data_IF_377214827506
#
_entry.id   IF_377214827506
#
_cell.length_a   1.000
_cell.length_b   1.000
_cell.length_c   1.000
_cell.angle_alpha   90.00
_cell.angle_beta   90.00
_cell.angle_gamma   90.00
#
_symmetry.space_group_name_H-M   'P 1'
#
loop_
_entity.id
_entity.type
_entity.pdbx_description
1 polymer ?
#
# COMPACT_ATOMS: atom_id res chain seq x y z
N UNK A 1 12.43 -31.33 -19.36
CA UNK A 1 11.70 -29.98 -18.78
C UNK A 1 12.79 -29.07 -18.86
N UNK A 2 12.81 -27.74 -19.40
CA UNK A 2 13.36 -26.72 -19.13
C UNK A 2 12.88 -26.24 -17.99
N UNK A 3 13.87 -25.72 -17.06
CA UNK A 3 13.23 -25.22 -15.38
C UNK A 3 13.52 -23.72 -16.22
N UNK A 4 12.31 -23.23 -16.18
CA UNK A 4 12.05 -22.08 -16.40
C UNK A 4 12.90 -20.95 -14.84
N UNK A 5 13.76 -20.29 -15.18
CA UNK A 5 14.51 -20.06 -14.05
C UNK A 5 14.83 -18.16 -14.52
N UNK A 6 14.74 -18.01 -13.40
CA UNK A 6 14.92 -16.32 -13.00
C UNK A 6 15.94 -16.01 -12.45
N UNK A 7 16.18 -14.49 -12.99
CA UNK A 7 17.91 -14.14 -11.68
C UNK A 7 17.58 -12.76 -10.88
N UNK A 8 17.72 -13.12 -9.68
CA UNK A 8 17.49 -11.65 -8.75
C UNK A 8 18.63 -10.97 -8.66
N UNK A 9 18.45 -9.94 -7.98
CA UNK A 9 16.79 -9.28 -7.85
C UNK A 9 15.75 -9.04 -9.28
N UNK A 10 14.79 -9.43 -9.08
CA UNK A 10 13.62 -8.84 -10.22
C UNK A 10 13.99 -7.57 -10.48
N UNK A 11 13.58 -6.63 -9.86
CA UNK A 11 14.15 -4.71 -9.67
C UNK A 11 15.06 -4.83 -8.59
N UNK A 12 16.03 -3.86 -9.00
CA UNK A 12 17.26 -3.25 -8.01
C UNK A 12 16.80 -1.90 -7.99
N UNK A 13 16.91 -1.61 -6.76
CA UNK A 13 16.99 -0.24 -6.09
C UNK A 13 16.32 -0.55 -4.48
N UNK A 14 15.07 0.26 -4.28
CA UNK A 14 14.75 1.08 -2.88
C UNK A 14 13.36 0.29 -3.18
N UNK A 15 12.51 -0.88 -3.22
CA UNK A 15 11.14 -1.14 -3.26
C UNK A 15 10.71 -1.84 -2.29
N UNK A 16 10.69 -1.65 -1.06
CA UNK A 16 10.08 -2.43 0.06
C UNK A 16 8.70 -2.58 0.24
N UNK A 17 8.23 -4.06 0.83
CA UNK A 17 7.00 -4.12 0.94
C UNK A 17 6.08 -4.00 -0.19
N UNK A 18 6.24 -5.09 -0.73
CA UNK A 18 5.76 -5.34 -2.69
C UNK A 18 4.11 -5.75 -2.07
N UNK A 19 3.12 -4.88 -2.56
CA UNK A 19 1.80 -6.01 -2.43
C UNK A 19 1.48 -5.97 -4.50
N UNK A 20 0.88 -7.22 -4.83
CA UNK A 20 0.38 -7.54 -5.96
C UNK A 20 -1.04 -7.73 -6.29
N UNK A 21 -1.85 -6.70 -7.03
CA UNK A 21 -2.96 -7.53 -7.13
C UNK A 21 -3.10 -7.90 -9.11
N UNK A 22 -3.88 -8.81 -9.57
CA UNK A 22 -3.76 -9.47 -10.58
C UNK A 22 -4.92 -9.13 -11.39
N UNK A 23 -5.03 -8.25 -12.13
CA UNK A 23 -6.39 -8.26 -13.67
C UNK A 23 -6.32 -9.18 -15.03
N UNK A 24 -7.41 -10.23 -14.93
CA UNK A 24 -6.80 -10.59 -16.01
C UNK A 24 -5.56 -11.47 -16.20
N UNK A 25 -4.49 -11.41 -17.28
CA UNK A 25 -3.00 -11.79 -17.32
C UNK A 25 -2.39 -11.01 -17.16
N UNK A 26 -2.36 -9.73 -16.51
CA UNK A 26 -1.85 -8.65 -15.98
C UNK A 26 -1.35 -8.46 -15.07
N UNK A 27 -0.42 -8.40 -13.93
CA UNK A 27 -0.15 -7.91 -12.59
C UNK A 27 0.21 -6.69 -12.50
N UNK A 28 -0.42 -6.06 -10.97
CA UNK A 28 -0.29 -4.66 -11.26
C UNK A 28 0.75 -4.69 -9.20
N UNK A 29 2.08 -4.28 -8.77
CA UNK A 29 2.65 -4.12 -7.62
C UNK A 29 2.86 -2.55 -7.22
N UNK A 30 2.46 -2.40 -6.13
CA UNK A 30 2.70 -1.29 -5.44
C UNK A 30 3.43 -1.48 -4.14
N UNK A 31 4.62 -0.49 -3.56
CA UNK A 31 5.68 -0.69 -2.88
C UNK A 31 5.64 0.45 -2.17
N UNK A 32 6.25 0.44 -0.78
CA UNK A 32 6.31 1.58 0.22
C UNK A 32 7.11 2.51 -0.37
N UNK A 33 7.48 3.67 0.02
CA UNK A 33 8.35 4.86 -0.72
C UNK A 33 8.65 6.10 0.69
N UNK A 34 8.34 5.48 2.00
CA UNK A 34 8.48 6.60 2.70
C UNK A 34 8.42 8.02 2.76
N UNK A 35 9.47 8.78 3.03
CA UNK A 35 9.46 9.98 2.35
C UNK A 35 9.94 10.19 0.47
N UNK A 36 10.17 9.53 0.14
CA UNK A 36 10.60 9.35 -1.28
C UNK A 36 9.64 9.85 -2.31
N UNK A 37 9.75 11.11 -3.10
CA UNK A 37 8.48 11.41 -3.87
C UNK A 37 9.03 11.67 -5.14
N UNK A 38 8.19 11.24 -6.22
CA UNK A 38 6.71 10.66 -6.47
C UNK A 38 6.81 9.55 -5.45
N UNK A 39 5.64 9.28 -4.52
CA UNK A 39 5.40 8.05 -3.94
C UNK A 39 4.77 7.14 -4.28
N UNK A 40 4.99 5.65 -3.63
CA UNK A 40 3.88 4.66 -3.99
C UNK A 40 4.30 4.32 -5.38
N UNK A 41 5.71 4.04 -5.32
CA UNK A 41 5.52 3.48 -7.48
C UNK A 41 5.06 2.15 -7.53
N UNK A 42 4.18 2.35 -8.69
CA UNK A 42 3.52 1.17 -8.97
C UNK A 42 3.99 0.49 -10.52
N UNK A 43 4.05 -0.74 -10.00
CA UNK A 43 4.83 -1.73 -11.47
C UNK A 43 3.30 -2.37 -12.28
N UNK A 44 3.73 -2.87 -13.40
CA UNK A 44 2.84 -3.85 -14.36
C UNK A 44 4.04 -4.94 -14.59
N UNK A 45 3.62 -5.81 -15.06
CA UNK A 45 4.04 -7.20 -15.27
C UNK A 45 2.87 -8.12 -16.32
N UNK A 46 3.36 -9.42 -16.92
CA UNK A 46 2.55 -10.03 -17.40
C UNK A 46 3.32 -11.53 -17.10
N UNK A 47 4.15 -11.83 -16.22
CA UNK A 47 4.97 -13.13 -16.06
C UNK A 47 5.73 -13.26 -14.58
N UNK A 48 5.58 -12.36 -14.10
CA UNK A 48 5.40 -11.44 -12.30
C UNK A 48 7.77 -11.63 -12.05
N UNK A 49 7.91 -11.62 -13.79
CA UNK A 49 9.42 -11.56 -13.68
C UNK A 49 10.35 -9.78 -14.18
N UNK A 50 9.01 -9.99 -14.92
CA UNK A 50 9.59 -8.32 -16.15
C UNK A 50 8.95 -7.57 -15.22
N UNK A 51 9.40 -6.31 -14.82
CA UNK A 51 8.49 -5.22 -14.33
C UNK A 51 8.86 -3.82 -14.68
N UNK A 52 7.75 -3.64 -15.30
CA UNK A 52 8.01 -1.84 -15.64
C UNK A 52 7.34 -0.98 -14.71
N UNK A 53 8.07 0.31 -14.74
CA UNK A 53 7.25 1.25 -13.53
C UNK A 53 6.21 2.03 -14.61
N UNK A 54 5.12 1.93 -14.22
CA UNK A 54 3.96 2.80 -14.82
C UNK A 54 3.33 3.95 -14.60
N UNK A 55 3.90 4.22 -12.90
CA UNK A 55 3.40 5.19 -12.60
C UNK A 55 3.36 5.78 -11.06
N UNK A 56 2.64 6.02 -10.13
CA UNK A 56 2.72 6.34 -8.73
C UNK A 56 1.31 6.66 -8.05
N UNK A 57 0.91 6.17 -6.91
CA UNK A 57 0.01 6.52 -6.04
C UNK A 57 0.19 7.60 -6.05
N UNK A 58 1.08 8.17 -5.02
CA UNK A 58 1.19 9.85 -4.55
C UNK A 58 2.16 10.82 -5.46
N UNK A 59 1.42 11.36 -6.37
CA UNK A 59 1.91 12.24 -7.77
C UNK A 59 1.99 13.83 -7.91
N UNK A 60 0.79 14.03 -7.32
CA UNK A 60 0.68 15.46 -6.74
C UNK A 60 1.41 16.20 -5.11
N UNK A 61 1.88 16.85 -5.24
CA UNK A 61 2.66 17.93 -3.55
C UNK A 61 1.48 17.82 -2.83
N UNK A 62 -0.15 18.60 -3.55
CA UNK A 62 -1.08 18.87 -2.66
C UNK A 62 -1.85 17.20 -2.17
N UNK A 63 -1.44 16.26 -2.38
CA UNK A 63 -1.98 15.22 -1.92
C UNK A 63 -1.51 14.72 -0.15
N UNK A 64 -0.39 15.22 -0.24
CA UNK A 64 0.17 14.85 1.24
C UNK A 64 1.06 15.77 1.61
N UNK A 65 1.04 16.32 3.38
CA UNK A 65 2.24 17.13 3.41
C UNK A 65 2.74 16.20 4.02
N UNK A 66 4.08 16.23 3.59
CA UNK A 66 5.46 15.95 3.95
C UNK A 66 6.50 16.58 4.83
N UNK A 67 5.89 18.00 5.29
CA UNK A 67 6.70 18.70 5.94
C UNK A 67 7.24 18.36 7.47
N UNK A 68 6.38 17.40 8.01
CA UNK A 68 6.94 16.79 9.51
C UNK A 68 7.50 15.61 9.70
N UNK A 69 8.03 14.86 8.02
CA UNK A 69 8.58 13.23 8.31
C UNK A 69 9.81 13.34 7.80
N UNK A 70 10.45 12.64 9.26
CA UNK A 70 11.87 12.19 8.50
C UNK A 70 12.20 10.76 7.83
N UNK A 71 13.36 10.60 7.63
CA UNK A 71 13.21 9.61 6.51
C UNK A 71 12.63 8.46 6.64
N UNK A 72 12.40 7.90 7.98
CA UNK A 72 11.69 6.21 8.01
C UNK A 72 10.30 6.61 8.40
N UNK A 73 9.52 7.70 8.11
CA UNK A 73 8.60 7.90 7.91
C UNK A 73 7.20 7.92 6.66
N UNK A 74 6.51 8.72 6.72
CA UNK A 74 6.28 8.83 5.32
C UNK A 74 4.57 7.81 4.80
N UNK A 75 5.25 7.22 3.76
CA UNK A 75 4.39 6.29 2.71
C UNK A 75 4.63 4.67 3.23
N UNK A 76 4.47 4.29 4.46
CA UNK A 76 4.81 3.04 5.10
C UNK A 76 4.17 1.78 3.92
N UNK A 77 4.04 0.23 4.21
CA UNK A 77 3.37 -0.80 3.67
C UNK A 77 2.05 -0.78 2.54
N UNK A 78 2.30 -0.27 1.82
CA UNK A 78 0.85 -0.41 0.88
C UNK A 78 -0.14 -1.75 0.80
N UNK A 79 -1.25 -1.45 0.50
CA UNK A 79 -1.61 -2.65 -0.14
C UNK A 79 -2.69 -2.32 -1.15
N UNK A 80 -2.68 -2.99 -2.44
CA UNK A 80 -2.91 -2.68 -4.54
C UNK A 80 -4.10 -3.74 -4.13
N UNK A 81 -5.41 -3.71 -4.35
CA UNK A 81 -6.33 -4.34 -4.96
C UNK A 81 -7.32 -4.00 -5.92
N UNK A 82 -7.91 -4.95 -6.70
CA UNK A 82 -8.87 -4.75 -7.98
C UNK A 82 -10.01 -4.95 -7.82
N UNK A 83 -11.39 -3.73 -8.01
CA UNK A 83 -12.43 -4.48 -7.53
C UNK A 83 -13.82 -3.84 -8.64
N UNK A 84 -14.39 -4.55 -9.32
CA UNK A 84 -15.65 -3.39 -10.09
C UNK A 84 -14.73 -2.80 -11.05
N UNK A 85 -13.76 -3.00 -11.70
CA UNK A 85 -13.19 -1.93 -12.64
C UNK A 85 -12.29 -0.58 -11.85
N UNK A 86 -12.71 -0.78 -10.77
CA UNK A 86 -11.59 -0.08 -9.78
C UNK A 86 -10.07 -0.08 -9.04
N UNK A 87 -9.28 0.61 -8.97
CA UNK A 87 -8.17 -0.12 -8.27
C UNK A 87 -8.26 0.94 -7.10
N UNK A 88 -8.04 0.36 -6.49
CA UNK A 88 -7.76 0.65 -4.45
C UNK A 88 -6.29 0.54 -4.26
N UNK A 89 -5.78 1.55 -3.27
CA UNK A 89 -4.29 1.21 -2.57
C UNK A 89 -4.82 1.71 -1.60
N UNK A 90 -4.72 1.22 -0.48
CA UNK A 90 -4.26 1.56 1.03
C UNK A 90 -3.25 1.78 1.39
N UNK A 91 -3.06 2.42 2.21
CA UNK A 91 -1.98 2.83 2.95
C UNK A 91 -2.24 3.40 4.20
N UNK A 92 -0.51 3.20 4.88
CA UNK A 92 -0.51 4.31 6.00
C UNK A 92 0.65 5.34 6.22
N UNK A 93 -0.08 6.28 6.11
CA UNK A 93 0.90 7.54 5.84
C UNK A 93 1.42 8.08 7.73
N UNK A 94 2.68 7.89 8.16
CA UNK A 94 3.24 8.34 9.13
C UNK A 94 4.17 9.44 9.06
N UNK A 95 3.72 10.52 10.42
CA UNK A 95 4.23 11.84 10.51
C UNK A 95 4.49 12.03 11.87
N UNK A 96 5.02 13.13 11.95
CA UNK A 96 6.10 13.03 12.94
C UNK A 96 5.32 14.05 14.40
N UNK A 97 5.16 14.16 15.39
CA UNK A 97 4.81 15.01 16.50
C UNK A 97 4.85 14.23 17.27
N UNK A 98 4.67 14.47 19.03
CA UNK A 98 4.27 14.19 20.43
C UNK A 98 3.50 13.14 20.47
N UNK A 99 2.72 12.66 19.41
CA UNK A 99 1.66 11.33 19.18
C UNK A 99 2.28 11.35 17.07
N UNK A 100 3.63 10.28 16.89
CA UNK A 100 3.25 9.52 15.81
C UNK A 100 1.96 9.03 15.55
N UNK A 101 1.22 10.38 14.56
CA UNK A 101 0.23 10.08 13.69
C UNK A 101 0.11 9.20 12.61
N UNK A 102 -0.21 7.93 12.84
CA UNK A 102 -0.57 7.13 11.37
C UNK A 102 -2.23 7.54 11.05
N UNK A 103 -1.81 7.64 9.91
CA UNK A 103 -2.70 8.13 9.24
C UNK A 103 -3.73 7.00 8.24
N UNK A 104 -4.06 5.85 8.03
CA UNK A 104 -4.84 5.17 7.39
C UNK A 104 -5.61 5.95 6.29
N UNK A 105 -5.26 5.55 4.60
CA UNK A 105 -6.02 6.11 3.57
C UNK A 105 -6.33 5.34 2.50
N UNK A 106 -7.42 5.30 1.75
CA UNK A 106 -7.44 4.84 0.74
C UNK A 106 -7.31 5.63 -0.85
N UNK A 107 -6.87 5.76 -2.09
CA UNK A 107 -6.49 6.07 -2.75
C UNK A 107 -7.21 5.17 -4.03
N UNK A 108 -7.82 5.82 -5.40
CA UNK A 108 -8.53 4.85 -6.04
C UNK A 108 -8.33 5.41 -7.56
N UNK A 109 -8.27 4.32 -8.51
CA UNK A 109 -7.92 4.77 -9.86
C UNK A 109 -8.97 4.03 -10.75
N UNK A 110 -9.30 4.18 -11.83
CA UNK A 110 -9.80 3.54 -13.05
C UNK A 110 -8.49 2.85 -13.42
N UNK A 111 -7.30 3.35 -13.44
CA UNK A 111 -6.34 3.12 -14.80
C UNK A 111 -5.16 2.69 -14.05
N UNK A 112 -4.44 1.68 -13.92
CA UNK A 112 -3.19 1.65 -12.51
C UNK A 112 -2.39 2.85 -12.58
N UNK A 113 -2.00 3.01 -13.72
CA UNK A 113 -0.76 4.57 -14.12
C UNK A 113 -1.40 5.87 -13.55
N UNK A 114 -2.67 5.53 -13.03
CA UNK A 114 -3.81 7.29 -12.78
C UNK A 114 -4.10 7.92 -13.76
N UNK A 115 -4.68 9.29 -13.73
CA UNK A 115 -4.85 9.51 -12.00
C UNK A 115 -5.33 8.75 -10.91
N UNK A 116 -4.50 8.84 -9.89
CA UNK A 116 -4.97 8.47 -8.56
C UNK A 116 -5.78 9.47 -8.05
N UNK A 117 -6.72 9.15 -7.20
CA UNK A 117 -7.64 10.30 -6.56
C UNK A 117 -6.94 10.94 -4.95
N UNK A 118 -7.37 12.66 -4.91
CA UNK A 118 -6.96 12.43 -3.12
C UNK A 118 -7.06 11.09 -2.11
N UNK A 119 -6.20 11.44 -1.32
CA UNK A 119 -6.47 10.45 -0.36
C UNK A 119 -7.53 10.38 0.35
N UNK A 120 -8.67 9.66 0.28
CA UNK A 120 -9.40 9.39 1.60
C UNK A 120 -9.10 8.89 3.24
N UNK A 121 -9.10 9.66 4.08
CA UNK A 121 -8.65 8.52 5.25
C UNK A 121 -9.70 8.41 5.93
N UNK A 122 -9.39 6.94 6.36
CA UNK A 122 -10.26 6.40 7.58
C UNK A 122 -10.65 6.36 9.00
N UNK A 123 -11.98 7.15 9.11
CA UNK A 123 -11.48 7.47 10.68
C UNK A 123 -12.16 6.06 11.16
N UNK A 124 -10.49 5.82 12.62
CA UNK A 124 -10.79 5.07 13.68
C UNK A 124 -10.01 3.68 13.01
N UNK A 125 -9.59 3.73 11.87
CA UNK A 125 -9.03 2.91 11.18
C UNK A 125 -7.38 2.88 11.80
N UNK A 126 -6.56 2.23 13.36
CA UNK A 126 -5.74 2.24 14.11
C UNK A 126 -5.18 1.29 13.48
N UNK A 127 -3.83 1.46 13.70
CA UNK A 127 -2.93 0.51 13.13
C UNK A 127 -1.64 0.57 11.84
N UNK A 128 -1.14 -0.18 11.49
CA UNK A 128 -0.48 -0.17 10.25
C UNK A 128 -0.59 -1.38 9.30
N UNK A 129 0.06 -1.51 7.90
CA UNK A 129 0.27 -2.48 7.10
C UNK A 129 -1.66 -3.06 6.94
N UNK A 130 -1.91 -2.07 6.20
CA UNK A 130 -3.77 -2.27 6.10
C UNK A 130 -3.74 -2.75 4.75
N UNK A 131 -5.55 -3.59 4.71
CA UNK A 131 -4.98 -4.29 3.89
C UNK A 131 -7.04 -4.44 3.85
N UNK A 132 -7.44 -4.43 2.33
CA UNK A 132 -8.85 -4.37 1.88
C UNK A 132 -9.41 -5.92 1.32
N UNK A 133 -10.02 -6.46 1.59
CA UNK A 133 -11.02 -7.14 1.07
C UNK A 133 -12.35 -7.01 0.59
N UNK A 134 -12.57 -7.67 -0.40
CA UNK A 134 -14.39 -7.60 -0.97
C UNK A 134 -14.42 -8.88 -0.96
N UNK A 135 -15.66 -8.69 -0.58
CA UNK A 135 -16.32 -10.41 -0.08
C UNK A 135 -17.43 -10.60 -1.63
N UNK A 136 -17.91 -11.57 -1.50
CA UNK A 136 -19.16 -12.04 -2.82
C UNK A 136 -20.32 -11.19 -2.02
N UNK A 137 -20.82 -11.53 -0.93
CA UNK A 137 -21.91 -10.80 -0.65
C UNK A 137 -22.00 -9.31 -0.71
N UNK A 138 -20.70 -8.49 -1.16
CA UNK A 138 -21.09 -7.07 -0.99
C UNK A 138 -20.37 -6.23 -0.15
N UNK A 139 -20.06 -7.06 0.95
CA UNK A 139 -19.32 -6.47 2.34
C UNK A 139 -17.72 -5.90 2.15
N UNK A 140 -16.78 -5.15 2.58
CA UNK A 140 -15.92 -4.71 2.02
C UNK A 140 -15.46 -4.85 4.09
N UNK A 141 -14.15 -6.02 4.14
CA UNK A 141 -13.88 -6.04 5.34
C UNK A 141 -12.01 -5.35 4.85
N UNK A 142 -11.97 -4.23 6.17
CA UNK A 142 -10.68 -3.64 6.62
C UNK A 142 -9.76 -4.66 7.18
N UNK A 143 -8.36 -5.04 7.42
CA UNK A 143 -7.82 -5.80 8.15
C UNK A 143 -6.64 -4.48 8.46
N UNK A 144 -6.01 -4.62 10.00
CA UNK A 144 -4.76 -3.93 9.99
C UNK A 144 -4.42 -4.26 11.19
N UNK A 145 -2.97 -4.40 11.40
CA UNK A 145 -2.00 -4.55 12.53
C UNK A 145 -2.23 -3.57 13.36
N UNK A 146 -2.38 -3.73 15.04
CA UNK A 146 -2.24 -2.83 16.20
C UNK A 146 -2.01 -3.53 17.45
N UNK A 147 -1.13 -2.40 18.28
CA UNK A 147 -1.09 -2.40 19.26
C UNK A 147 -1.89 -2.33 20.35
N UNK A 148 -2.06 -4.08 21.13
CA UNK A 148 -2.79 -3.79 22.05
C UNK A 148 -2.53 -2.85 23.40
N UNK A 149 -3.58 -2.63 23.56
CA UNK A 149 -3.40 -1.78 24.69
C UNK A 149 -3.15 -2.48 26.39
N UNK A 150 -4.10 -3.64 26.24
CA UNK A 150 -3.62 -4.93 27.06
C UNK A 150 -1.91 -5.65 26.78
N UNK A 151 -1.50 -5.65 27.08
CA UNK A 151 -0.26 -6.53 26.23
C UNK A 151 0.15 -7.57 27.57
N UNK A 152 0.13 -8.82 26.82
CA UNK A 152 0.14 -10.25 27.22
C UNK A 152 1.78 -10.67 27.48
N UNK A 153 2.37 -10.03 26.56
CA UNK A 153 4.07 -10.26 26.93
C UNK A 153 4.57 -8.72 25.88
N UNK A 154 6.12 -8.96 25.74
CA UNK A 154 6.67 -7.79 25.00
C UNK A 154 6.57 -7.75 23.45
N UNK A 155 5.98 -6.86 22.58
CA UNK A 155 5.83 -7.08 21.20
C UNK A 155 4.52 -7.67 21.03
N UNK A 156 3.47 -7.63 22.06
CA UNK A 156 1.95 -7.99 21.56
C UNK A 156 1.34 -7.44 20.84
N UNK A 157 1.41 -7.65 19.73
CA UNK A 157 -0.04 -7.21 18.32
C UNK A 157 -0.87 -8.01 18.47
N UNK A 158 -1.89 -7.10 17.78
CA UNK A 158 -3.20 -7.83 17.63
C UNK A 158 -3.51 -8.34 15.83
N UNK A 159 -4.36 -8.33 15.04
CA UNK A 159 -4.54 -8.02 13.87
C UNK A 159 -6.65 -7.57 14.17
N UNK A 160 -7.08 -6.81 13.62
CA UNK A 160 -8.13 -6.50 13.74
C UNK A 160 -8.61 -6.58 12.30
N UNK A 161 -10.27 -6.75 12.47
CA UNK A 161 -11.00 -7.01 11.21
C UNK A 161 -12.39 -5.85 11.46
N UNK A 162 -12.53 -4.95 10.35
CA UNK A 162 -14.02 -4.60 10.49
C UNK A 162 -14.47 -4.14 8.87
N UNK A 163 -15.53 -3.88 9.24
CA UNK A 163 -16.52 -3.83 7.94
C UNK A 163 -16.91 -3.15 7.51
#
# INVERSE_FOLDING_TARGET
MLRNTFKNPLLSGFYPDPSICRVGEDYYMVTSSFVYYPGLPIFHSRDLTHWEQIGHGIHRPDQLDYKNCETSLGLWAPTIRYHNGTFYIINTFVSEGREARRDNYIITAKEPSGPWSDPIFIEGADGIDSSLFFDDDGSIWYAGNYISDEQLYEGHHGIYLNQ
#
